data_IF_721021907763
#
_entry.id   IF_721021907763
#
_cell.length_a   1.000
_cell.length_b   1.000
_cell.length_c   1.000
_cell.angle_alpha   90.00
_cell.angle_beta   90.00
_cell.angle_gamma   90.00
#
_symmetry.space_group_name_H-M   'P 1'
#
loop_
_entity.id
_entity.type
_entity.pdbx_description
1 polymer ?
#
# COMPACT_ATOMS: atom_id res chain seq x y z
N UNK A 1 -11.32 -81.73 -28.19
CA UNK A 1 -10.88 -81.62 -26.25
C UNK A 1 -9.86 -80.40 -26.45
N UNK A 2 -9.93 -79.65 -25.91
CA UNK A 2 -10.92 -79.20 -24.70
C UNK A 2 -9.99 -78.44 -24.43
N UNK A 3 -10.73 -76.78 -24.35
CA UNK A 3 -10.24 -75.68 -23.38
C UNK A 3 -10.34 -75.98 -22.26
N UNK A 4 -9.48 -75.22 -21.02
CA UNK A 4 -9.89 -73.80 -20.34
C UNK A 4 -8.59 -73.18 -20.52
N UNK A 5 -8.89 -71.82 -20.43
CA UNK A 5 -9.15 -70.81 -19.00
C UNK A 5 -8.65 -71.05 -18.01
N UNK A 6 -8.01 -70.05 -17.86
CA UNK A 6 -7.37 -69.97 -16.37
C UNK A 6 -7.36 -68.31 -16.20
N UNK A 7 -8.09 -67.52 -14.85
CA UNK A 7 -8.46 -66.33 -14.83
C UNK A 7 -8.06 -66.34 -13.93
N UNK A 8 -6.48 -65.53 -13.24
CA UNK A 8 -6.42 -65.26 -11.86
C UNK A 8 -6.45 -63.28 -11.85
N UNK A 9 -7.96 -62.88 -11.52
CA UNK A 9 -7.57 -61.43 -11.27
C UNK A 9 -7.71 -61.63 -9.62
N UNK A 10 -6.34 -60.90 -9.70
CA UNK A 10 -5.93 -60.34 -8.43
C UNK A 10 -5.93 -58.83 -8.25
N UNK A 11 -7.09 -58.45 -7.43
CA UNK A 11 -7.37 -57.07 -6.82
C UNK A 11 -6.12 -55.90 -6.61
N UNK A 12 -6.20 -55.10 -6.28
CA UNK A 12 -5.07 -53.89 -6.31
C UNK A 12 -5.21 -53.83 -4.30
N UNK A 13 -5.21 -54.31 -3.97
CA UNK A 13 -5.54 -53.84 -2.43
C UNK A 13 -4.42 -53.24 -1.63
N UNK A 14 -3.18 -53.14 -2.49
CA UNK A 14 -1.57 -52.78 -1.67
C UNK A 14 -1.15 -51.22 -1.33
N UNK A 15 -1.80 -50.41 -2.54
CA UNK A 15 -0.74 -49.69 -2.76
C UNK A 15 -1.90 -48.49 -1.64
N UNK A 16 -3.54 -48.44 -1.55
CA UNK A 16 -3.73 -47.98 -0.57
C UNK A 16 -3.79 -47.91 1.04
N UNK A 17 -2.52 -49.11 1.37
CA UNK A 17 -1.99 -49.05 2.78
C UNK A 17 -0.88 -48.41 2.84
N UNK A 18 0.10 -47.79 2.18
CA UNK A 18 0.79 -47.15 1.86
C UNK A 18 0.96 -45.98 2.05
N UNK A 19 -0.15 -44.92 1.80
CA UNK A 19 -0.52 -43.71 1.73
C UNK A 19 -1.20 -43.44 2.98
N UNK A 20 -1.40 -44.59 3.96
CA UNK A 20 -1.78 -44.25 5.34
C UNK A 20 -1.22 -43.69 6.83
N UNK A 21 0.32 -44.36 6.09
CA UNK A 21 1.39 -44.55 6.92
C UNK A 21 2.02 -43.12 7.11
N UNK A 22 1.62 -42.23 5.94
CA UNK A 22 2.46 -41.18 6.20
C UNK A 22 1.47 -40.03 6.42
N UNK A 23 0.32 -40.37 6.87
CA UNK A 23 -0.45 -39.07 7.17
C UNK A 23 -0.81 -38.84 9.36
N UNK A 24 0.45 -40.07 9.83
CA UNK A 24 0.15 -40.43 11.08
C UNK A 24 1.40 -39.67 11.94
N UNK A 25 2.30 -38.97 10.91
CA UNK A 25 3.65 -38.22 12.43
C UNK A 25 3.27 -36.75 11.84
N UNK A 26 2.39 -36.03 11.50
CA UNK A 26 2.50 -34.49 11.40
C UNK A 26 2.27 -34.10 13.60
N UNK A 27 3.01 -34.75 13.95
CA UNK A 27 3.82 -33.60 15.26
C UNK A 27 3.50 -32.54 15.27
N UNK A 28 2.29 -31.73 14.63
CA UNK A 28 2.42 -30.37 14.93
C UNK A 28 2.60 -29.78 16.31
N UNK A 29 3.35 -29.28 16.60
CA UNK A 29 4.33 -28.64 17.79
C UNK A 29 2.81 -27.55 17.95
N UNK A 30 2.58 -27.44 19.33
CA UNK A 30 1.50 -26.25 19.82
C UNK A 30 1.94 -25.20 19.85
N UNK A 31 1.82 -23.77 19.32
CA UNK A 31 2.21 -23.15 19.31
C UNK A 31 1.87 -22.25 21.01
N UNK A 32 2.92 -21.51 21.17
CA UNK A 32 2.78 -21.29 22.54
C UNK A 32 1.95 -20.16 22.71
N UNK A 33 1.84 -20.45 24.13
CA UNK A 33 0.10 -19.82 24.41
C UNK A 33 0.87 -18.19 24.71
N UNK A 34 0.04 -17.10 24.20
CA UNK A 34 -0.10 -15.65 24.35
C UNK A 34 0.24 -14.40 23.91
N UNK A 35 0.66 -14.26 22.34
CA UNK A 35 0.49 -13.21 21.70
C UNK A 35 -0.28 -12.76 20.37
N UNK A 36 -0.39 -13.81 19.55
CA UNK A 36 -1.52 -13.29 18.19
C UNK A 36 -2.59 -13.61 18.79
N UNK A 37 -3.76 -14.14 20.02
CA UNK A 37 -4.44 -14.31 20.39
C UNK A 37 -5.58 -12.66 20.52
N UNK A 38 -4.69 -11.92 20.86
CA UNK A 38 -5.16 -11.01 20.93
C UNK A 38 -5.34 -9.66 19.50
N UNK A 39 -4.57 -10.29 18.70
CA UNK A 39 -4.54 -9.61 17.42
C UNK A 39 -6.00 -10.50 16.52
N UNK A 40 -6.14 -11.57 16.97
CA UNK A 40 -6.85 -12.53 15.73
C UNK A 40 -8.77 -11.82 16.76
N UNK A 41 -8.66 -11.67 18.36
CA UNK A 41 -9.83 -10.66 18.84
C UNK A 41 -10.03 -9.59 18.51
N UNK A 42 -9.51 -9.05 17.69
CA UNK A 42 -9.80 -7.50 17.44
C UNK A 42 -10.43 -7.62 15.77
N UNK A 43 -10.06 -8.60 15.10
CA UNK A 43 -10.58 -8.95 13.65
C UNK A 43 -12.01 -9.63 13.75
N UNK A 44 -12.10 -10.18 14.55
CA UNK A 44 -13.56 -11.09 14.91
C UNK A 44 -14.89 -9.97 15.26
N UNK A 45 -14.41 -9.32 16.25
CA UNK A 45 -15.24 -8.27 16.63
C UNK A 45 -16.10 -7.39 15.53
N UNK A 46 -15.20 -6.97 14.48
CA UNK A 46 -15.43 -6.26 13.26
C UNK A 46 -16.56 -6.88 12.76
N UNK A 47 -16.46 -7.93 12.11
CA UNK A 47 -17.50 -9.12 11.34
C UNK A 47 -19.03 -8.69 11.89
N UNK A 48 -19.23 -9.06 13.13
CA UNK A 48 -20.62 -8.75 13.72
C UNK A 48 -21.36 -7.10 13.70
N UNK A 49 -20.51 -6.15 13.57
CA UNK A 49 -20.76 -5.00 13.25
C UNK A 49 -21.24 -4.48 12.12
N UNK A 50 -20.43 -5.09 10.66
CA UNK A 50 -21.13 -5.00 9.45
C UNK A 50 -22.49 -5.88 8.93
N UNK A 51 -22.82 -6.43 10.24
CA UNK A 51 -23.98 -7.22 9.54
C UNK A 51 -25.10 -6.47 10.06
N UNK A 52 -25.59 -5.81 10.95
CA UNK A 52 -26.63 -5.02 10.84
C UNK A 52 -26.90 -3.61 10.20
N UNK A 53 -25.97 -3.48 9.44
CA UNK A 53 -26.55 -2.15 8.35
C UNK A 53 -26.75 -2.35 7.07
N UNK A 54 -27.37 -3.64 6.30
CA UNK A 54 -27.35 -4.40 5.39
C UNK A 54 -28.59 -4.60 5.04
N UNK A 55 -29.51 -3.92 6.24
CA UNK A 55 -31.46 -4.65 6.18
C UNK A 55 -32.26 -3.29 6.17
N UNK A 56 -32.20 -2.42 5.20
CA UNK A 56 -33.45 -1.64 4.95
C UNK A 56 -32.43 -0.55 3.38
N UNK A 57 -32.81 -1.07 2.30
CA UNK A 57 -33.36 -0.08 1.17
C UNK A 57 -33.48 -0.98 0.02
N UNK A 58 -34.78 -1.69 -0.50
CA UNK A 58 -35.44 -2.05 -1.43
C UNK A 58 -36.89 -1.09 -1.38
N UNK A 59 -37.00 -0.42 -2.19
CA UNK A 59 -38.03 -0.06 -3.36
C UNK A 59 -38.05 1.43 -3.90
N UNK A 60 -38.22 1.54 -4.59
CA UNK A 60 -38.60 3.05 -5.79
C UNK A 60 -37.76 3.70 -6.35
N UNK A 61 -37.59 3.83 -7.80
CA UNK A 61 -39.34 3.75 -9.13
C UNK A 61 -38.36 4.20 -10.45
N UNK A 62 -39.32 3.41 -10.93
CA UNK A 62 -39.18 3.61 -12.50
C UNK A 62 -40.14 5.01 -12.94
N UNK A 63 -39.04 5.70 -14.07
CA UNK A 63 -40.35 6.27 -14.82
C UNK A 63 -39.32 8.11 -15.25
N UNK A 64 -39.02 7.65 -16.08
CA UNK A 64 -39.04 9.34 -17.25
C UNK A 64 -38.13 9.58 -18.20
N UNK A 65 -38.36 9.21 -19.33
CA UNK A 65 -37.86 9.88 -20.26
C UNK A 65 -38.62 10.98 -20.92
N UNK A 66 -37.20 11.98 -21.78
CA UNK A 66 -38.04 13.43 -22.11
C UNK A 66 -36.72 14.45 -22.37
N UNK A 67 -36.14 14.38 -23.56
CA UNK A 67 -35.89 15.34 -24.58
C UNK A 67 -36.05 16.49 -23.92
N UNK A 68 -34.65 17.60 -24.40
CA UNK A 68 -34.61 19.01 -25.20
C UNK A 68 -33.66 19.87 -25.28
N UNK A 69 -32.02 19.65 -26.18
CA UNK A 69 -31.86 20.39 -26.85
C UNK A 69 -32.20 22.00 -26.36
N UNK A 70 -31.29 22.93 -26.71
CA UNK A 70 -30.25 23.18 -27.65
C UNK A 70 -29.46 23.90 -27.56
N UNK A 71 -28.31 23.78 -28.39
CA UNK A 71 -27.35 25.33 -28.66
C UNK A 71 -26.98 26.42 -27.62
N UNK A 72 -25.72 26.63 -27.02
CA UNK A 72 -24.89 27.78 -27.65
C UNK A 72 -23.06 27.35 -28.14
N UNK A 73 -23.09 28.24 -29.06
CA UNK A 73 -22.19 28.56 -30.27
C UNK A 73 -20.75 28.22 -29.91
N UNK A 74 -20.02 27.96 -30.61
CA UNK A 74 -18.33 28.13 -31.01
C UNK A 74 -17.70 29.67 -31.70
N UNK A 75 -16.51 30.32 -31.20
CA UNK A 75 -16.49 31.45 -31.84
C UNK A 75 -15.07 31.61 -31.24
N UNK A 76 -13.81 31.66 -32.23
CA UNK A 76 -12.63 31.50 -32.05
C UNK A 76 -12.60 33.19 -32.28
N UNK A 77 -11.44 33.90 -31.57
CA UNK A 77 -10.13 34.51 -32.34
C UNK A 77 -9.06 34.95 -31.58
N UNK A 78 -7.96 34.80 -32.53
CA UNK A 78 -6.64 35.08 -32.31
C UNK A 78 -6.47 36.21 -32.82
N UNK A 79 -5.54 36.79 -32.89
CA UNK A 79 -4.68 38.37 -33.49
C UNK A 79 -4.07 39.63 -32.28
N UNK A 80 -2.63 40.28 -32.29
CA UNK A 80 -1.49 40.21 -32.75
C UNK A 80 -0.78 41.17 -32.32
N UNK A 81 0.40 40.87 -32.28
CA UNK A 81 1.55 41.78 -31.83
C UNK A 81 1.87 43.02 -32.48
N UNK A 82 2.61 43.74 -32.39
CA UNK A 82 4.08 43.90 -32.07
C UNK A 82 3.91 45.45 -31.21
N UNK A 83 5.32 45.28 -30.97
CA UNK A 83 6.22 46.82 -31.02
C UNK A 83 6.10 47.76 -29.98
N UNK A 84 7.36 48.85 -29.45
CA UNK A 84 8.47 48.43 -29.54
C UNK A 84 9.16 49.12 -27.60
N UNK A 85 10.19 49.06 -27.29
CA UNK A 85 11.43 49.30 -27.21
C UNK A 85 11.13 50.92 -26.54
N UNK A 86 12.24 51.15 -25.48
CA UNK A 86 12.55 51.49 -24.89
C UNK A 86 13.60 51.76 -23.67
N UNK A 87 14.42 52.34 -23.21
CA UNK A 87 15.92 52.23 -23.16
C UNK A 87 16.25 52.87 -22.11
N UNK A 88 17.45 52.36 -21.39
CA UNK A 88 18.91 52.85 -20.09
C UNK A 88 18.53 53.38 -19.39
N UNK A 89 19.30 53.60 -18.53
CA UNK A 89 20.13 54.73 -17.52
C UNK A 89 20.20 54.42 -16.23
N UNK A 90 20.99 53.40 -15.79
CA UNK A 90 22.64 54.11 -15.19
C UNK A 90 22.80 53.94 -13.97
N UNK A 91 23.65 54.19 -13.29
CA UNK A 91 24.48 54.92 -12.32
C UNK A 91 24.43 54.47 -10.41
N UNK A 92 25.21 53.90 -10.27
CA UNK A 92 25.74 53.78 -8.98
C UNK A 92 25.96 54.70 -7.56
N UNK A 93 25.60 53.81 -6.91
CA UNK A 93 26.88 54.77 -5.70
C UNK A 93 26.68 55.80 -5.17
N UNK A 94 26.58 56.92 -3.44
CA UNK A 94 27.31 56.20 -2.67
C UNK A 94 27.28 56.56 -1.13
N UNK A 95 27.40 55.51 0.02
CA UNK A 95 27.45 55.51 1.04
C UNK A 95 27.66 56.94 1.83
N UNK A 96 27.04 56.64 3.28
CA UNK A 96 26.81 57.90 4.14
C UNK A 96 26.45 56.70 5.62
N UNK A 97 26.97 57.31 6.83
CA UNK A 97 26.08 56.40 8.07
C UNK A 97 25.21 57.76 9.00
N UNK A 98 24.55 57.17 10.17
CA UNK A 98 24.43 57.74 11.43
C UNK A 98 23.06 56.71 11.79
N UNK A 99 23.08 56.98 13.13
CA UNK A 99 22.16 56.64 14.21
C UNK A 99 21.53 55.72 14.46
N UNK A 100 21.06 54.91 15.80
CA UNK A 100 19.76 54.14 15.80
C UNK A 100 18.84 54.73 16.20
N UNK A 101 17.72 54.48 15.81
CA UNK A 101 16.32 55.13 16.32
C UNK A 101 15.87 53.83 16.77
N UNK A 102 15.55 53.86 18.01
CA UNK A 102 14.92 52.97 19.10
C UNK A 102 13.05 53.01 18.61
N UNK A 103 12.30 52.44 17.99
CA UNK A 103 10.77 52.50 18.23
C UNK A 103 10.30 51.40 18.62
N UNK A 104 9.24 51.71 19.54
CA UNK A 104 8.17 50.68 20.27
C UNK A 104 7.66 49.92 19.52
N UNK A 105 7.44 48.72 19.51
CA UNK A 105 6.75 47.82 18.57
C UNK A 105 4.62 48.48 18.82
N UNK A 106 4.63 48.70 17.84
CA UNK A 106 2.87 48.81 17.39
C UNK A 106 1.94 47.72 17.52
N UNK A 107 1.08 47.55 18.33
CA UNK A 107 0.32 46.53 18.51
C UNK A 107 -0.09 45.56 16.96
N UNK A 108 0.39 44.70 16.12
CA UNK A 108 -0.07 44.18 14.89
C UNK A 108 -1.15 43.65 15.25
N UNK A 109 -2.35 44.38 14.41
CA UNK A 109 -3.76 43.34 14.00
C UNK A 109 -3.55 42.01 13.62
N UNK A 110 -3.56 41.01 14.19
CA UNK A 110 -3.30 39.87 13.35
C UNK A 110 -4.36 39.32 12.50
N UNK A 111 -4.04 39.88 11.10
CA UNK A 111 -4.66 39.13 10.33
C UNK A 111 -4.73 37.73 10.64
N UNK A 112 -6.17 37.03 10.35
CA UNK A 112 -6.18 35.46 10.11
C UNK A 112 -5.27 35.63 8.69
N UNK A 113 -4.15 35.17 8.63
CA UNK A 113 -3.77 34.22 7.55
C UNK A 113 -4.93 33.22 6.99
N UNK A 114 -5.44 33.28 6.51
CA UNK A 114 -6.49 32.03 5.79
C UNK A 114 -5.33 30.68 5.34
N UNK A 115 -5.07 30.06 6.31
CA UNK A 115 -3.17 28.93 6.17
C UNK A 115 -4.79 28.25 5.75
N UNK A 116 -4.29 27.35 4.61
CA UNK A 116 -4.28 26.39 4.20
C UNK A 116 -4.01 25.31 5.14
N UNK A 117 -5.15 24.85 6.10
CA UNK A 117 -4.86 24.11 7.01
C UNK A 117 -4.07 22.53 6.72
N UNK A 118 -2.68 22.70 6.72
CA UNK A 118 -1.62 21.28 6.45
C UNK A 118 -2.13 20.39 7.33
N UNK A 119 -3.05 18.99 6.69
CA UNK A 119 -3.29 18.22 7.43
C UNK A 119 -2.14 17.72 7.96
N UNK A 120 -2.03 16.70 9.10
CA UNK A 120 -1.13 16.42 9.61
C UNK A 120 -1.08 15.05 8.58
N UNK A 121 0.39 14.96 8.48
CA UNK A 121 1.14 13.17 8.40
C UNK A 121 0.30 12.47 8.92
N UNK A 122 -0.03 11.22 8.12
CA UNK A 122 -0.74 9.59 8.89
C UNK A 122 0.25 9.04 9.58
N UNK A 123 0.45 9.46 10.88
CA UNK A 123 2.10 8.39 11.81
C UNK A 123 1.56 7.14 11.76
N UNK A 124 2.62 6.64 11.94
CA UNK A 124 2.56 4.69 11.72
C UNK A 124 1.64 4.04 13.07
N UNK A 125 1.43 4.73 14.19
CA UNK A 125 0.95 4.49 15.51
C UNK A 125 -0.61 4.92 15.41
N UNK A 126 -0.88 5.25 13.98
CA UNK A 126 -2.39 5.67 13.78
C UNK A 126 -3.01 4.90 12.70
N UNK A 127 -2.34 4.19 12.22
CA UNK A 127 -1.98 3.06 10.87
C UNK A 127 -2.64 1.96 11.46
N UNK A 128 -3.24 0.99 10.48
CA UNK A 128 -3.63 -0.40 10.96
C UNK A 128 -2.99 -0.54 9.15
N UNK A 129 -2.22 -1.79 9.46
CA UNK A 129 -1.55 -2.29 7.66
C UNK A 129 -2.49 -3.90 7.74
N UNK A 130 -2.65 -4.00 6.17
CA UNK A 130 -3.41 -5.11 5.77
C UNK A 130 -2.88 -5.92 4.47
N UNK A 131 -3.00 -6.97 4.11
CA UNK A 131 -3.12 -7.40 2.72
C UNK A 131 -4.40 -7.35 2.23
N UNK A 132 -4.96 -6.53 1.30
CA UNK A 132 -6.51 -6.04 0.75
C UNK A 132 -6.39 -7.56 -0.54
N UNK A 133 -5.28 -7.28 -1.25
CA UNK A 133 -5.15 -8.16 -2.15
C UNK A 133 -4.18 -9.79 -2.31
N UNK A 134 -3.91 -10.41 -3.03
CA UNK A 134 -2.50 -11.11 -3.54
C UNK A 134 -3.17 -11.54 -4.75
N UNK A 135 -2.43 -11.30 -6.01
CA UNK A 135 -2.41 -11.47 -7.28
C UNK A 135 -0.95 -12.46 -7.55
N UNK A 136 -1.40 -13.22 -8.44
CA UNK A 136 -0.11 -14.22 -9.48
C UNK A 136 0.19 -13.22 -10.82
N UNK A 137 1.88 -13.43 -10.48
CA UNK A 137 2.09 -12.46 -11.74
C UNK A 137 3.28 -13.24 -12.50
N UNK A 138 4.17 -12.92 -13.34
CA UNK A 138 4.91 -13.70 -14.13
C UNK A 138 5.98 -14.08 -13.57
N UNK A 139 6.49 -15.18 -12.65
CA UNK A 139 7.97 -15.45 -11.98
C UNK A 139 7.80 -14.50 -10.71
N UNK A 140 6.23 -13.56 -10.22
CA UNK A 140 6.22 -12.76 -9.54
C UNK A 140 5.23 -12.87 -8.37
N UNK A 141 4.59 -12.72 -7.23
CA UNK A 141 3.12 -12.10 -6.34
C UNK A 141 3.15 -10.82 -6.15
N UNK A 142 2.18 -10.16 -6.85
CA UNK A 142 1.45 -8.75 -6.24
C UNK A 142 0.66 -8.96 -4.99
N UNK A 143 1.39 -7.83 -4.23
CA UNK A 143 0.28 -7.95 -2.76
C UNK A 143 -0.11 -6.31 -2.78
N UNK A 144 -1.50 -6.32 -3.04
CA UNK A 144 -2.36 -5.11 -2.59
C UNK A 144 -2.17 -4.66 -0.73
N UNK A 145 -1.04 -3.83 0.30
CA UNK A 145 -1.11 -3.57 0.81
C UNK A 145 -2.02 -2.26 1.18
N UNK A 146 -2.97 -2.47 2.65
CA UNK A 146 -3.73 -1.33 2.82
C UNK A 146 -3.23 -0.45 4.26
N UNK A 147 -2.81 0.72 4.57
CA UNK A 147 -3.00 1.33 5.32
C UNK A 147 -4.18 2.38 5.75
N UNK A 148 -4.74 1.78 7.10
CA UNK A 148 -6.12 2.24 6.85
C UNK A 148 -5.61 3.24 8.32
N UNK A 149 -6.85 4.64 8.02
CA UNK A 149 -6.55 5.49 9.60
C UNK A 149 -7.35 4.91 10.52
N UNK A 150 -6.40 4.25 12.10
CA UNK A 150 -7.37 4.11 12.64
C UNK A 150 -7.42 4.77 14.00
N UNK A 151 -6.83 6.10 14.10
CA UNK A 151 -6.80 7.10 14.69
C UNK A 151 -8.45 8.10 14.54
N UNK A 152 -8.76 8.88 14.79
CA UNK A 152 -9.95 9.66 15.11
C UNK A 152 -10.16 10.80 14.95
N UNK A 153 -8.84 11.65 13.78
CA UNK A 153 -8.61 12.30 12.91
C UNK A 153 -8.47 12.38 11.35
N UNK A 154 -8.80 13.69 10.74
CA UNK A 154 -8.19 13.39 9.29
C UNK A 154 -6.92 13.46 9.19
N UNK A 155 -5.95 12.91 8.23
CA UNK A 155 -4.49 12.90 7.96
C UNK A 155 -4.26 12.57 6.57
N UNK A 156 -2.91 13.00 6.39
CA UNK A 156 -2.62 12.58 4.86
C UNK A 156 -1.50 11.98 4.56
N UNK A 157 -0.99 11.38 3.58
CA UNK A 157 0.18 10.83 3.44
C UNK A 157 0.53 11.03 1.83
N UNK A 158 1.48 11.01 1.15
CA UNK A 158 1.88 11.28 -0.25
C UNK A 158 3.50 10.30 -0.83
N UNK A 159 3.57 9.90 -1.79
CA UNK A 159 4.74 8.92 -1.86
C UNK A 159 4.40 7.62 -1.69
N UNK A 160 5.52 6.76 -1.63
CA UNK A 160 5.81 5.36 -1.68
C UNK A 160 6.44 4.98 -0.05
N UNK A 161 5.77 4.26 0.43
CA UNK A 161 5.81 3.51 1.77
C UNK A 161 7.19 3.06 1.64
N UNK A 162 8.26 3.08 2.85
CA UNK A 162 9.32 1.84 2.64
C UNK A 162 8.68 0.24 2.68
N UNK A 163 9.21 -0.70 1.96
CA UNK A 163 8.50 -2.30 2.12
C UNK A 163 9.82 -3.24 2.28
N UNK A 164 9.77 -4.03 3.49
CA UNK A 164 11.20 -5.35 3.02
C UNK A 164 10.69 -6.66 3.86
N UNK A 165 11.01 -7.22 2.77
CA UNK A 165 10.66 -9.05 3.99
C UNK A 165 11.38 -8.97 5.42
N UNK A 166 10.90 -9.53 5.77
CA UNK A 166 11.04 -10.12 7.05
C UNK A 166 11.38 -11.31 7.89
N UNK A 167 12.27 -11.58 8.48
CA UNK A 167 12.30 -13.23 9.09
C UNK A 167 12.35 -12.86 10.66
N UNK A 168 12.57 -14.08 11.33
CA UNK A 168 12.41 -14.23 12.66
C UNK A 168 11.35 -13.37 13.51
N UNK A 169 11.41 -13.29 14.98
CA UNK A 169 10.11 -12.59 15.45
C UNK A 169 10.35 -11.70 15.98
N UNK A 170 11.57 -11.05 15.47
CA UNK A 170 12.48 -9.08 15.71
C UNK A 170 11.97 -8.76 14.53
N UNK A 171 11.42 -9.48 13.65
CA UNK A 171 11.36 -9.22 11.86
C UNK A 171 12.74 -8.17 11.36
N UNK A 172 13.59 -9.26 11.16
CA UNK A 172 15.13 -9.36 10.93
C UNK A 172 14.92 -8.90 9.50
N UNK A 173 15.02 -7.70 8.65
CA UNK A 173 15.27 -7.58 7.64
C UNK A 173 16.07 -8.65 6.43
N UNK A 174 15.49 -8.87 5.38
CA UNK A 174 15.95 -10.20 4.83
C UNK A 174 16.12 -9.03 3.31
N UNK A 175 17.26 -9.42 2.83
CA UNK A 175 17.86 -8.24 1.79
C UNK A 175 17.66 -7.35 1.60
N UNK A 176 17.25 -6.69 0.13
CA UNK A 176 17.42 -4.85 -0.42
C UNK A 176 15.86 -4.79 0.39
N UNK A 177 15.10 -3.09 0.77
CA UNK A 177 14.31 -3.05 0.70
C UNK A 177 13.33 -3.19 -0.63
N UNK A 178 12.35 -2.90 -1.03
CA UNK A 178 11.39 -2.00 -2.09
C UNK A 178 12.26 -1.22 -3.05
N UNK A 179 12.40 -1.76 -4.32
CA UNK A 179 12.74 -0.34 -5.33
C UNK A 179 11.17 0.34 -5.43
N UNK A 180 11.40 1.75 -5.58
CA UNK A 180 9.92 2.64 -6.24
C UNK A 180 9.92 1.73 -7.85
N UNK A 181 8.55 1.57 -8.17
CA UNK A 181 8.26 1.02 -9.53
C UNK A 181 7.71 2.65 -10.44
N UNK A 182 8.97 2.77 -11.20
CA UNK A 182 9.11 4.13 -11.83
C UNK A 182 7.78 4.07 -12.99
N UNK A 183 7.49 3.05 -13.24
CA UNK A 183 6.26 3.46 -13.99
C UNK A 183 4.56 3.44 -13.50
N UNK A 184 4.86 3.34 -12.29
CA UNK A 184 3.74 3.45 -11.44
C UNK A 184 2.42 4.64 -11.35
N UNK A 185 3.29 6.05 -12.17
CA UNK A 185 2.83 7.41 -12.20
C UNK A 185 2.87 8.08 -10.73
N UNK A 186 2.74 9.31 -11.07
CA UNK A 186 3.33 9.95 -10.17
C UNK A 186 2.41 10.11 -9.02
N UNK A 187 3.26 10.57 -7.53
CA UNK A 187 2.60 10.51 -6.19
C UNK A 187 1.49 11.55 -6.23
N UNK A 188 0.34 10.84 -5.54
CA UNK A 188 -1.04 11.90 -4.95
C UNK A 188 -0.92 11.92 -3.86
N UNK A 189 -1.47 13.46 -3.31
CA UNK A 189 -1.73 12.84 -1.86
C UNK A 189 -3.27 12.75 -1.43
N UNK A 190 -2.98 11.68 -0.24
CA UNK A 190 -4.16 10.73 0.17
C UNK A 190 -4.29 11.32 1.06
N UNK A 191 -5.61 11.83 1.48
CA UNK A 191 -6.39 12.24 2.76
C UNK A 191 -6.60 11.40 3.21
N UNK A 192 -6.74 10.73 4.36
CA UNK A 192 -7.83 9.61 5.24
C UNK A 192 -8.32 9.82 6.10
N UNK A 193 -9.74 10.34 6.10
CA UNK A 193 -10.68 10.24 7.51
C UNK A 193 -10.60 8.82 8.23
N UNK A 194 -10.75 9.08 9.42
CA UNK A 194 -10.84 7.90 10.41
C UNK A 194 -11.67 6.37 9.31
N UNK A 195 -10.79 5.73 9.77
CA UNK A 195 -11.35 4.06 8.70
C UNK A 195 -11.20 4.36 7.61
N UNK A 196 -10.86 5.66 6.77
CA UNK A 196 -10.64 5.51 5.29
C UNK A 196 -9.09 4.69 5.18
N UNK A 197 -8.67 4.23 4.13
CA UNK A 197 -7.91 3.52 3.74
C UNK A 197 -6.72 3.90 2.24
N UNK A 198 -5.48 4.00 1.98
CA UNK A 198 -4.70 3.90 1.17
C UNK A 198 -3.95 2.56 0.63
N UNK A 199 -3.64 2.78 -0.87
CA UNK A 199 -3.24 1.29 -0.77
C UNK A 199 -1.96 1.76 -1.67
N UNK A 200 -0.92 0.68 -1.58
CA UNK A 200 -0.01 0.39 -2.79
C UNK A 200 0.27 -0.83 -2.89
N UNK A 201 0.99 -1.06 -4.18
CA UNK A 201 1.29 -2.46 -4.50
C UNK A 201 2.38 -2.75 -4.46
N UNK A 202 2.69 -3.74 -3.76
CA UNK A 202 3.73 -4.76 -3.27
C UNK A 202 4.35 -5.98 -4.32
N UNK A 203 5.51 -5.66 -5.41
CA UNK A 203 5.68 -6.96 -6.44
C UNK A 203 7.25 -7.56 -5.95
N UNK A 204 6.59 -9.24 -5.28
CA UNK A 204 7.67 -9.83 -5.06
C UNK A 204 8.31 -10.88 -6.06
N UNK A 205 9.24 -10.45 -6.52
CA UNK A 205 10.27 -11.44 -7.53
C UNK A 205 10.41 -12.93 -6.63
N UNK A 206 10.12 -13.98 -7.61
CA UNK A 206 10.12 -15.34 -6.87
C UNK A 206 11.66 -15.64 -6.80
N UNK A 207 12.19 -15.68 -5.62
CA UNK A 207 13.29 -15.91 -5.51
C UNK A 207 14.03 -17.30 -5.85
N UNK A 208 12.79 -17.86 -6.76
CA UNK A 208 13.70 -19.13 -7.21
C UNK A 208 13.58 -18.72 -8.80
N UNK A 209 13.76 -17.67 -9.64
CA UNK A 209 14.16 -16.91 -10.54
C UNK A 209 15.40 -16.98 -10.36
N UNK A 210 16.55 -17.13 -9.04
CA UNK A 210 17.74 -16.57 -9.41
C UNK A 210 18.24 -18.22 -8.75
N UNK A 211 19.56 -18.02 -9.34
CA UNK A 211 20.37 -19.39 -8.68
C UNK A 211 20.61 -19.10 -6.81
N UNK A 212 20.45 -20.05 -6.24
CA UNK A 212 20.52 -20.52 -4.96
C UNK A 212 21.47 -19.77 -4.37
N UNK A 213 22.77 -19.67 -5.31
CA UNK A 213 24.34 -19.00 -4.46
C UNK A 213 24.21 -17.44 -4.66
N UNK A 214 23.70 -17.37 -5.97
CA UNK A 214 23.51 -15.48 -5.57
C UNK A 214 22.38 -15.18 -5.13
N UNK A 215 21.20 -15.67 -4.89
CA UNK A 215 20.06 -15.48 -4.02
C UNK A 215 19.92 -15.11 -2.36
N UNK A 216 20.80 -16.85 -2.11
CA UNK A 216 20.66 -16.87 -0.65
C UNK A 216 19.04 -17.21 0.15
N UNK A 217 18.41 -18.33 -0.32
CA UNK A 217 17.01 -17.56 -0.40
C UNK A 217 16.61 -17.90 1.42
N UNK A 218 15.36 -16.79 1.47
CA UNK A 218 15.03 -17.16 3.13
C UNK A 218 13.93 -16.90 3.47
N UNK A 219 12.91 -17.58 4.20
CA UNK A 219 11.51 -17.49 4.16
C UNK A 219 11.07 -16.58 4.92
N UNK A 220 10.56 -15.63 4.29
CA UNK A 220 9.73 -14.31 5.07
C UNK A 220 9.19 -15.02 6.47
N UNK A 221 8.86 -14.48 7.29
CA UNK A 221 7.20 -13.97 7.95
C UNK A 221 6.33 -12.96 7.77
N UNK A 222 7.05 -12.02 7.00
CA UNK A 222 5.53 -10.84 6.88
C UNK A 222 6.58 -9.99 6.02
N UNK A 223 6.24 -8.24 6.33
CA UNK A 223 6.50 -7.08 5.52
C UNK A 223 7.07 -6.77 6.64
N UNK A 224 8.08 -6.08 6.71
CA UNK A 224 7.82 -4.29 7.77
C UNK A 224 7.81 -3.23 6.75
N UNK A 225 6.80 -2.56 7.35
CA UNK A 225 6.35 -1.49 6.16
C UNK A 225 6.49 -0.32 6.64
N UNK A 226 7.30 0.96 6.51
CA UNK A 226 7.58 2.49 6.65
C UNK A 226 6.24 3.23 5.87
N UNK A 227 5.40 3.53 6.58
CA UNK A 227 4.09 4.35 6.13
C UNK A 227 5.32 6.38 4.87
N UNK A 228 4.71 6.07 4.37
CA UNK A 228 5.01 7.26 3.52
C UNK A 228 5.81 8.74 4.75
N UNK A 229 6.67 9.29 4.45
CA UNK A 229 6.93 10.48 5.56
C UNK A 229 7.09 9.90 7.07
N UNK A 230 7.44 8.21 7.56
CA UNK A 230 7.31 7.90 8.37
C UNK A 230 8.51 6.96 8.58
N UNK A 231 9.34 7.13 9.93
CA UNK A 231 10.43 6.68 10.22
C UNK A 231 9.91 5.30 11.42
N UNK A 232 8.82 5.06 11.82
CA UNK A 232 8.00 3.82 12.81
C UNK A 232 7.49 2.91 11.86
N UNK A 233 7.83 1.53 11.91
CA UNK A 233 7.18 0.74 11.39
C UNK A 233 5.93 0.12 11.39
N UNK A 234 5.48 -0.42 10.69
CA UNK A 234 4.08 -1.33 10.86
C UNK A 234 5.01 -3.06 10.46
N UNK A 235 4.10 -3.97 11.10
CA UNK A 235 4.75 -5.00 10.72
C UNK A 235 3.40 -6.24 10.27
N UNK A 236 3.67 -6.67 9.20
CA UNK A 236 2.51 -7.28 8.51
C UNK A 236 2.67 -8.80 8.30
N UNK A 237 2.23 -9.32 9.38
CA UNK A 237 2.16 -10.99 9.09
C UNK A 237 1.94 -11.04 7.50
N UNK A 238 2.58 -12.29 6.87
CA UNK A 238 2.38 -12.73 5.63
C UNK A 238 3.12 -13.62 5.30
N UNK A 239 2.42 -15.28 5.74
CA UNK A 239 3.52 -16.35 5.11
C UNK A 239 3.59 -16.91 3.49
N UNK A 240 4.33 -17.50 3.14
CA UNK A 240 4.60 -18.22 1.58
C UNK A 240 5.63 -16.76 1.20
N UNK A 241 6.12 -15.95 1.69
CA UNK A 241 7.38 -15.16 0.54
C UNK A 241 8.77 -16.23 1.11
N UNK A 242 9.14 -15.92 -0.02
CA UNK A 242 10.83 -16.22 -0.11
C UNK A 242 11.44 -14.86 -0.26
N UNK A 243 12.89 -14.03 -0.11
CA UNK A 243 13.41 -13.31 0.23
C UNK A 243 14.85 -13.83 -0.48
N UNK A 244 15.63 -13.13 -0.94
CA UNK A 244 17.03 -13.35 -1.38
C UNK A 244 17.94 -12.35 -0.14
N UNK A 245 18.49 -13.39 0.37
CA UNK A 245 18.90 -12.49 1.59
C UNK A 245 20.97 -11.72 0.98
N UNK A 246 21.01 -11.89 -0.33
CA UNK A 246 22.36 -11.38 -0.96
C UNK A 246 21.70 -9.49 -0.97
N UNK A 247 22.46 -9.24 -1.34
CA UNK A 247 22.51 -7.90 -1.09
C UNK A 247 22.45 -7.20 -3.14
N UNK A 248 22.79 -8.23 -3.75
CA UNK A 248 23.00 -7.76 -5.13
C UNK A 248 21.75 -8.02 -5.91
N UNK A 249 20.92 -9.00 -4.91
CA UNK A 249 19.67 -8.88 -5.82
C UNK A 249 18.45 -8.41 -5.35
N UNK A 250 17.74 -7.51 -5.46
CA UNK A 250 16.19 -6.85 -5.28
C UNK A 250 15.56 -7.66 -5.88
N UNK A 251 14.42 -8.22 -4.79
CA UNK A 251 13.25 -8.85 -5.73
C UNK A 251 12.30 -8.13 -4.85
N UNK A 252 12.31 -7.01 -4.45
CA UNK A 252 11.07 -6.14 -4.46
C UNK A 252 10.89 -4.84 -4.92
N UNK A 253 9.60 -4.90 -5.79
CA UNK A 253 8.89 -2.93 -5.93
C UNK A 253 8.22 -2.78 -5.35
N UNK A 254 7.83 -1.14 -5.35
CA UNK A 254 6.28 -0.87 -4.66
C UNK A 254 6.15 0.31 -5.10
N UNK A 255 4.62 0.10 -5.49
CA UNK A 255 4.27 1.76 -6.05
C UNK A 255 3.83 2.56 -4.98
N UNK A 256 3.30 4.01 -5.30
CA UNK A 256 3.27 4.75 -4.92
C UNK A 256 1.52 4.62 -3.88
N UNK A 257 1.36 5.16 -3.06
CA UNK A 257 0.13 5.09 -2.08
C UNK A 257 -1.01 5.73 -2.57
N UNK A 258 -2.05 4.90 -2.89
CA UNK A 258 -3.25 5.88 -4.08
C UNK A 258 -4.75 5.87 -2.98
N UNK A 259 -5.77 6.19 -3.10
CA UNK A 259 -6.70 5.98 -2.39
C UNK A 259 -7.12 4.42 -3.06
N UNK A 260 -7.83 3.56 -1.51
CA UNK A 260 -8.55 2.36 -1.78
C UNK A 260 -9.84 2.23 -2.89
N UNK A 261 -10.30 3.40 -2.80
CA UNK A 261 -11.68 3.70 -3.81
C UNK A 261 -11.68 4.44 -4.99
N UNK A 262 -10.76 3.95 -5.83
CA UNK A 262 -10.31 4.40 -7.23
C UNK A 262 -10.29 3.25 -7.94
N UNK A 263 -11.25 2.54 -8.52
CA UNK A 263 -10.91 1.40 -9.49
C UNK A 263 -12.06 1.84 -10.36
#
# INVERSE_FOLDING_TARGET
MTSPHDSDQREPADLTRAFAVFAAEERRLAPPPGHFATVRRRATARRRRRALLAGTATLACLAGAGIAATTLLPGAAPDDRPLAVEERGDSADPAGPTAPAQTHPAPGTAHPDGGRETLPVCASDRLEAAVAATEGAAGSVVLTISLTNAGDSLCAMTGFPGVSLVAGDEGTQIGNPAEREDDAGGSVRVELAPGAAAVAEVRVTQAGNYPADTCEPVAARGLRIYPPDQRAALFLPHDGLTGCAAADVTVLAVTPVRPADLE
#
